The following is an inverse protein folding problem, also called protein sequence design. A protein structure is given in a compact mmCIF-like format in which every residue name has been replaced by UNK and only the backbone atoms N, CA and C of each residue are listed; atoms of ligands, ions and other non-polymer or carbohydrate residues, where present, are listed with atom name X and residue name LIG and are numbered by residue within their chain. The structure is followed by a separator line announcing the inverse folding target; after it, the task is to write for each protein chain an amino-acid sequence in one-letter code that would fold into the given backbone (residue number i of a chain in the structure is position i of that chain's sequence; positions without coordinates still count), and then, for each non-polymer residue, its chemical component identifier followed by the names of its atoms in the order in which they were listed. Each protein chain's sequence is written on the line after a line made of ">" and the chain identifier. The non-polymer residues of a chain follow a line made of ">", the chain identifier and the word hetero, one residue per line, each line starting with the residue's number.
data_IF_213485683955
#
_entry.id   IF_213485683955
#
_cell.length_a   1.000
_cell.length_b   1.000
_cell.length_c   1.000
_cell.angle_alpha   90.00
_cell.angle_beta   90.00
_cell.angle_gamma   90.00
#
_symmetry.space_group_name_H-M   'P 1'
#
loop_
_entity.id
_entity.type
_entity.pdbx_description
1 polymer ?
#
# COMPACT_ATOMS: atom_id res chain seq x y z
N UNK A 1 8.62 -22.00 -17.04
CA UNK A 1 9.74 -20.47 -16.10
C UNK A 1 8.90 -19.97 -15.26
N UNK A 2 9.16 -20.09 -14.09
CA UNK A 2 8.30 -19.35 -12.53
C UNK A 2 9.44 -18.36 -12.69
N UNK A 3 9.00 -17.54 -12.89
CA UNK A 3 9.53 -15.87 -12.60
C UNK A 3 9.74 -15.74 -11.16
N UNK A 4 11.08 -15.76 -10.46
CA UNK A 4 11.38 -15.31 -9.09
C UNK A 4 10.33 -14.13 -8.77
N UNK A 5 9.48 -13.88 -8.51
CA UNK A 5 8.88 -13.00 -8.62
C UNK A 5 9.09 -12.31 -7.28
N UNK A 6 10.37 -11.47 -7.20
CA UNK A 6 10.74 -10.51 -5.61
C UNK A 6 9.46 -10.13 -4.87
N UNK A 7 9.46 -10.26 -3.78
CA UNK A 7 8.21 -9.82 -2.96
C UNK A 7 7.77 -8.48 -2.95
N UNK A 8 7.15 -7.76 -3.84
CA UNK A 8 6.62 -6.62 -4.86
C UNK A 8 5.80 -5.99 -3.17
N UNK A 9 6.73 -4.96 -2.62
CA UNK A 9 6.79 -4.22 -1.55
C UNK A 9 6.45 -2.37 -1.82
N UNK A 10 5.26 -2.19 -1.16
CA UNK A 10 4.90 -0.87 -1.23
C UNK A 10 6.00 -0.39 -0.09
N UNK A 11 6.15 0.35 -0.40
CA UNK A 11 6.78 1.75 0.80
C UNK A 11 7.29 3.19 0.56
N UNK A 12 6.90 3.64 1.29
CA UNK A 12 7.15 5.49 1.56
C UNK A 12 8.71 5.86 1.95
N UNK A 13 9.03 5.19 1.42
CA UNK A 13 10.93 5.42 1.90
C UNK A 13 11.35 5.86 3.50
N UNK A 14 10.29 5.65 4.15
CA UNK A 14 10.78 6.31 5.67
C UNK A 14 10.64 4.84 5.76
N UNK A 15 11.36 4.55 7.11
CA UNK A 15 11.56 3.30 7.78
C UNK A 15 10.56 3.23 8.85
N UNK A 16 9.57 4.44 9.60
CA UNK A 16 9.11 4.28 10.29
C UNK A 16 7.57 3.58 10.07
N UNK A 17 7.36 3.50 9.12
CA UNK A 17 5.73 2.97 8.57
C UNK A 17 6.04 1.72 8.41
N UNK A 18 4.93 0.70 8.28
CA UNK A 18 4.93 -0.46 8.12
C UNK A 18 5.08 -0.58 6.09
N UNK A 19 5.87 -1.63 5.92
CA UNK A 19 5.77 -2.03 4.51
C UNK A 19 4.49 -2.49 4.06
N UNK A 20 4.00 -2.36 2.92
CA UNK A 20 3.09 -3.38 2.75
C UNK A 20 2.94 -4.23 1.34
N UNK A 21 2.89 -5.58 2.06
CA UNK A 21 2.72 -6.92 0.81
C UNK A 21 2.03 -7.08 0.07
N UNK A 22 2.10 -6.42 -1.43
CA UNK A 22 1.02 -6.54 -2.20
C UNK A 22 0.28 -7.87 -2.48
N UNK A 23 1.23 -9.04 -2.15
CA UNK A 23 0.60 -10.74 -2.08
C UNK A 23 -0.45 -10.70 -1.19
N UNK A 24 -0.52 -10.26 -0.30
CA UNK A 24 -1.07 -10.34 1.16
C UNK A 24 -2.28 -8.91 0.61
N UNK A 25 -2.15 -7.79 0.18
CA UNK A 25 -3.12 -6.80 -0.23
C UNK A 25 -4.22 -7.58 -1.13
N UNK A 26 -3.59 -8.74 -2.20
CA UNK A 26 -4.66 -9.22 -3.25
C UNK A 26 -5.55 -10.04 -2.35
N UNK A 27 -5.13 -10.77 -1.38
CA UNK A 27 -6.41 -11.88 -0.89
C UNK A 27 -7.30 -11.30 0.19
N UNK A 28 -6.38 -10.33 0.75
CA UNK A 28 -7.33 -9.51 1.88
C UNK A 28 -8.21 -8.87 1.57
N UNK A 29 -7.99 -7.90 0.24
CA UNK A 29 -9.25 -7.06 -0.80
C UNK A 29 -10.39 -7.70 -1.39
N UNK A 30 -10.12 -8.75 -1.63
CA UNK A 30 -10.67 -9.21 -2.36
C UNK A 30 -11.49 -9.06 -3.77
N UNK A 31 -10.60 -8.65 -4.06
CA UNK A 31 -10.78 -7.40 -5.54
C UNK A 31 -11.68 -8.56 -6.40
N UNK A 32 -13.05 -7.81 -6.40
CA UNK A 32 -13.90 -8.66 -7.38
C UNK A 32 -13.62 -8.63 -9.05
N UNK A 33 -12.91 -8.07 -9.68
CA UNK A 33 -12.59 -7.51 -11.04
C UNK A 33 -10.98 -7.30 -10.73
N UNK A 34 -10.89 -7.79 -12.02
CA UNK A 34 -8.99 -8.61 -12.51
C UNK A 34 -8.02 -7.22 -12.71
N UNK A 35 -8.07 -6.82 -11.81
CA UNK A 35 -6.53 -5.73 -11.23
C UNK A 35 -5.60 -5.89 -11.94
N UNK A 36 -4.95 -5.64 -12.97
CA UNK A 36 -3.46 -6.28 -12.96
C UNK A 36 -2.59 -5.48 -11.77
N UNK A 37 -1.56 -6.93 -11.35
CA UNK A 37 -0.37 -6.89 -10.69
C UNK A 37 0.26 -5.39 -10.94
N UNK A 38 0.27 -4.61 -11.52
CA UNK A 38 1.22 -2.95 -12.38
C UNK A 38 0.22 -1.83 -11.65
N UNK A 39 -1.03 -1.97 -11.93
CA UNK A 39 -2.36 -0.71 -11.37
C UNK A 39 -2.60 -1.21 -9.86
N UNK A 40 -2.27 -2.66 -9.26
CA UNK A 40 -2.48 -2.47 -7.74
C UNK A 40 -0.83 -2.09 -7.04
N UNK A 41 0.39 -2.40 -7.63
CA UNK A 41 1.46 -2.06 -7.29
C UNK A 41 1.69 -0.23 -7.26
N UNK A 42 0.93 0.43 -8.24
CA UNK A 42 1.34 1.96 -8.29
C UNK A 42 0.07 2.43 -7.28
N UNK A 43 -0.82 1.94 -7.39
CA UNK A 43 -2.43 2.25 -6.23
C UNK A 43 -1.76 1.92 -4.95
N UNK A 44 -1.02 1.01 -4.54
CA UNK A 44 -0.41 0.45 -3.31
C UNK A 44 0.65 1.65 -2.74
N UNK A 45 1.82 2.03 -3.71
CA UNK A 45 2.91 3.17 -3.57
C UNK A 45 2.33 4.29 -3.35
N UNK A 46 1.24 4.40 -4.17
CA UNK A 46 0.54 6.62 -4.14
C UNK A 46 -0.11 6.03 -2.21
N UNK A 47 -1.01 4.74 -2.21
CA UNK A 47 -1.53 4.88 -1.19
C UNK A 47 -0.46 5.15 0.14
N UNK A 48 0.82 4.18 0.41
CA UNK A 48 1.67 4.55 1.29
C UNK A 48 2.61 5.60 1.29
N UNK A 49 2.61 6.43 0.11
CA UNK A 49 3.00 8.33 0.07
C UNK A 49 1.89 8.56 0.59
N UNK A 50 0.31 8.56 0.33
CA UNK A 50 -0.65 9.78 0.93
C UNK A 50 -0.48 9.40 2.48
N UNK A 51 -0.50 8.14 3.01
CA UNK A 51 -0.72 7.81 4.43
C UNK A 51 0.47 8.42 4.91
N UNK A 52 1.62 8.08 4.52
CA UNK A 52 2.83 8.97 5.31
C UNK A 52 2.83 10.20 5.28
N UNK A 53 2.09 11.27 4.51
CA UNK A 53 1.81 12.55 4.33
C UNK A 53 0.77 12.66 5.18
N UNK A 54 -0.48 12.20 5.11
CA UNK A 54 -1.90 12.44 6.26
C UNK A 54 -1.14 12.13 7.73
N UNK A 55 -0.48 11.07 7.89
CA UNK A 55 -0.29 11.04 9.23
C UNK A 55 1.28 11.21 9.80
N UNK A 56 1.78 12.76 8.58
CA UNK A 56 3.11 13.49 9.37
C UNK A 56 3.61 13.82 10.57
N UNK A 57 2.74 14.49 11.08
CA UNK A 57 2.39 15.04 12.09
C UNK A 57 2.64 14.02 13.83
N UNK A 58 1.64 12.83 13.42
CA UNK A 58 1.69 11.72 14.30
C UNK A 58 3.12 10.64 14.31
N UNK A 59 3.91 10.96 13.08
CA UNK A 59 5.22 10.39 13.23
C UNK A 59 6.40 11.08 13.74
N UNK A 60 5.97 12.30 13.85
CA UNK A 60 7.40 14.28 13.84
C UNK A 60 6.86 13.32 15.64
N UNK A 61 5.81 13.53 16.02
CA UNK A 61 5.57 13.30 17.14
C UNK A 61 5.82 12.27 18.41
N UNK A 62 5.72 10.83 17.96
CA UNK A 62 6.48 9.83 18.06
C UNK A 62 8.01 9.51 18.02
N UNK A 63 8.69 10.12 16.79
CA UNK A 63 9.92 10.35 16.99
C UNK A 63 10.76 11.09 17.84
N UNK A 64 9.65 12.42 18.37
CA UNK A 64 10.55 12.98 19.57
C UNK A 64 10.56 12.32 20.49
N UNK A 65 9.67 11.37 21.22
CA UNK A 65 9.71 10.63 22.33
C UNK A 65 10.75 8.86 22.35
N UNK A 66 11.63 9.39 20.85
CA UNK A 66 12.42 8.07 20.73
C UNK A 66 11.86 7.04 19.79
N UNK A 67 10.74 6.69 19.23
CA UNK A 67 9.94 5.56 18.54
C UNK A 67 10.89 6.10 17.32
N UNK A 68 11.55 5.02 16.57
CA UNK A 68 11.50 4.77 15.29
C UNK A 68 10.99 3.75 13.85
N UNK A 69 10.03 3.29 14.81
CA UNK A 69 9.01 2.38 14.17
C UNK A 69 7.75 2.31 14.38
N UNK A 70 6.87 2.58 13.82
CA UNK A 70 5.36 2.06 14.18
C UNK A 70 5.08 1.07 15.11
N UNK A 71 5.64 -0.50 14.92
CA UNK A 71 5.66 -1.36 15.46
C UNK A 71 6.11 -1.20 16.61
N UNK A 72 7.68 -0.23 17.43
CA UNK A 72 7.38 0.13 18.85
C UNK A 72 6.60 0.74 19.07
N UNK A 73 5.45 1.43 18.80
CA UNK A 73 4.32 1.89 19.56
C UNK A 73 3.22 0.58 19.57
N UNK A 74 3.20 -0.17 19.16
CA UNK A 74 1.84 -0.84 18.68
C UNK A 74 2.14 -1.78 20.64
N UNK A 75 2.90 -1.85 21.53
CA UNK A 75 2.91 -2.03 22.52
C UNK A 75 1.90 -1.42 23.62
N UNK A 76 1.32 -0.27 22.98
CA UNK A 76 0.18 0.62 23.98
C UNK A 76 -0.91 0.56 23.27
N UNK A 77 -2.13 0.28 23.70
CA UNK A 77 -3.50 0.86 22.70
C UNK A 77 -3.27 1.97 21.81
N UNK A 78 -2.99 3.12 22.43
CA UNK A 78 -3.17 4.07 21.33
C UNK A 78 -2.03 3.50 19.62
N UNK A 79 -1.15 2.77 20.54
CA UNK A 79 -0.03 2.90 19.26
C UNK A 79 -0.79 1.90 18.66
N UNK A 80 -1.53 0.88 18.95
CA UNK A 80 -2.00 -0.39 17.94
C UNK A 80 -3.40 0.49 17.53
N UNK A 81 -4.26 1.19 18.38
CA UNK A 81 -4.95 2.08 17.54
C UNK A 81 -4.66 2.92 15.76
N UNK A 82 -3.45 3.84 16.30
CA UNK A 82 -2.60 4.31 15.06
C UNK A 82 -1.89 3.22 13.82
N UNK A 83 -1.77 2.01 14.38
CA UNK A 83 -1.62 0.97 13.55
C UNK A 83 -2.35 0.47 12.28
N UNK A 84 -3.63 0.22 13.35
CA UNK A 84 -5.03 0.01 12.56
C UNK A 84 -5.39 0.95 11.79
N UNK A 85 -5.93 2.08 12.08
CA UNK A 85 -5.62 3.77 10.99
C UNK A 85 -5.25 3.53 10.04
N UNK A 86 -3.55 3.58 10.31
CA UNK A 86 -2.64 3.54 8.81
C UNK A 86 -3.02 2.52 8.23
N UNK A 87 -3.12 1.43 8.36
CA UNK A 87 -3.68 0.52 7.89
C UNK A 87 -4.81 0.98 7.09
N UNK A 88 -6.04 1.05 7.58
CA UNK A 88 -7.13 1.11 6.97
C UNK A 88 -7.28 2.51 6.03
N UNK A 89 -6.64 3.23 6.37
CA UNK A 89 -6.44 4.30 5.21
C UNK A 89 -5.60 3.73 4.21
N UNK A 90 -4.82 3.04 4.19
CA UNK A 90 -4.14 2.49 2.91
C UNK A 90 -4.85 1.66 2.02
N UNK A 91 -5.63 0.89 2.97
CA UNK A 91 -6.53 -0.19 1.87
C UNK A 91 -7.61 0.95 1.43
N UNK A 92 -8.24 2.09 1.84
CA UNK A 92 -9.36 2.90 1.90
C UNK A 92 -8.78 3.47 0.45
N UNK A 93 -7.32 3.84 0.25
CA UNK A 93 -6.59 4.49 -0.31
C UNK A 93 -6.26 3.96 -1.99
N UNK A 94 -6.48 2.51 -1.38
CA UNK A 94 -6.08 1.46 -2.53
C UNK A 94 -7.47 1.57 -3.60
N UNK A 95 -8.11 1.12 -2.86
CA UNK A 95 -9.69 1.13 -3.04
C UNK A 95 -10.10 2.34 -3.83
N UNK A 96 -9.91 3.09 -3.29
CA UNK A 96 -10.50 4.65 -3.99
C UNK A 96 -9.65 5.02 -5.30
N UNK A 97 -8.25 4.44 -5.32
CA UNK A 97 -7.32 4.70 -6.96
C UNK A 97 -7.75 3.76 -8.04
N UNK A 98 -8.03 2.70 -7.36
CA UNK A 98 -8.91 1.43 -8.56
C UNK A 98 -10.20 1.51 -8.89
N UNK A 99 -11.00 1.94 -7.93
CA UNK A 99 -12.64 2.46 -8.03
C UNK A 99 -12.59 3.66 -8.88
N UNK A 100 -11.68 4.47 -8.65
CA UNK A 100 -12.12 6.08 -9.44
C UNK A 100 -10.49 6.03 -10.76
N UNK A 101 -9.93 5.09 -10.91
CA UNK A 101 -9.19 4.72 -12.45
C UNK A 101 -10.46 4.56 -12.94
N UNK A 102 -11.09 5.69 -14.15
CA UNK A 102 -11.61 4.88 -15.31
C UNK A 102 -11.00 3.86 -15.61
N UNK A 103 -11.41 2.70 -15.75
CA UNK A 103 -10.87 1.06 -15.88
C UNK A 103 -9.73 1.44 -17.20
N UNK A 104 -8.28 1.59 -16.94
CA UNK A 104 -7.60 1.44 -17.79
C UNK A 104 -7.58 0.64 -18.73
N UNK A 105 -8.44 0.56 -19.81
CA UNK A 105 -9.01 -0.79 -20.52
C UNK A 105 -7.42 -1.03 -21.75
N UNK A 106 -7.06 -2.14 -21.12
CA UNK A 106 -6.65 -2.87 -22.08
C UNK A 106 -7.08 -3.33 -22.86
N UNK A 107 -7.29 -3.60 -24.46
CA UNK A 107 -6.69 -4.26 -24.87
C UNK A 107 -5.77 -4.09 -25.87
N UNK A 108 -4.32 -3.91 -26.39
CA UNK A 108 -3.85 -4.26 -27.41
C UNK A 108 -3.33 -5.66 -27.51
N UNK A 109 -4.10 -6.09 -28.23
CA UNK A 109 -4.43 -7.13 -29.03
C UNK A 109 -3.08 -7.50 -29.90
N UNK A 110 -2.26 -8.38 -29.69
CA UNK A 110 -1.02 -8.40 -30.72
C UNK A 110 -1.17 -8.32 -32.40
N UNK A 111 -0.20 -7.36 -32.81
CA UNK A 111 0.23 -7.56 -34.62
C UNK A 111 0.68 -8.54 -34.90
N UNK A 112 0.14 -9.65 -35.04
CA UNK A 112 0.69 -10.89 -35.99
C UNK A 112 1.31 -10.12 -37.66
N UNK A 113 2.48 -9.81 -37.64
CA UNK A 113 3.24 -9.38 -38.92
C UNK A 113 3.16 -11.19 -39.38
N UNK A 114 1.86 -10.36 -40.73
CA UNK A 114 2.45 -11.99 -42.10
C UNK A 114 3.31 -11.29 -42.98
#
# INVERSE_FOLDING_TARGET
>A
MSTDRLPRIADSHDPFWPRVDLGRLHERLKLQQPVSDAALEVAARCAVIAAASEFARWRAALRERGYQRLEEVAGHDHGRALHVCYTRFVEAAILHTLGSAPCLAGPRRGLKHA
#
